data_IF_911544049699
#
_entry.id   IF_911544049699
#
_cell.length_a   1.000
_cell.length_b   1.000
_cell.length_c   1.000
_cell.angle_alpha   90.00
_cell.angle_beta   90.00
_cell.angle_gamma   90.00
#
_symmetry.space_group_name_H-M   'P 1'
#
loop_
_entity.id
_entity.type
_entity.pdbx_description
1 polymer ?
#
# COMPACT_ATOMS: atom_id res chain seq x y z
N UNK A 1 -15.06 13.16 -1.88
CA UNK A 1 -14.26 13.27 -2.69
C UNK A 1 -14.46 11.80 -2.95
N UNK A 2 -14.62 11.35 -4.23
CA UNK A 2 -14.07 10.56 -5.26
C UNK A 2 -12.52 10.21 -5.73
N UNK A 3 -12.02 9.29 -4.80
CA UNK A 3 -10.29 9.39 -5.72
C UNK A 3 -10.07 8.49 -6.74
N UNK A 4 -9.58 7.93 -7.92
CA UNK A 4 -9.76 6.84 -8.89
C UNK A 4 -8.36 6.97 -9.83
N UNK A 5 -8.04 5.92 -9.42
CA UNK A 5 -6.80 5.27 -11.02
C UNK A 5 -7.74 4.27 -11.49
N UNK A 6 -8.03 4.83 -12.79
CA UNK A 6 -8.51 3.80 -13.92
C UNK A 6 -7.96 2.44 -13.80
N UNK A 7 -6.21 2.46 -14.19
CA UNK A 7 -5.41 1.99 -14.49
C UNK A 7 -4.25 1.71 -13.56
N UNK A 8 -3.63 1.44 -12.19
CA UNK A 8 -2.82 1.28 -11.60
C UNK A 8 -1.74 0.54 -11.91
N UNK A 9 -0.77 0.24 -12.37
CA UNK A 9 0.60 -0.45 -13.16
C UNK A 9 0.35 -0.52 -14.56
N UNK A 10 0.28 0.98 -14.55
CA UNK A 10 0.72 1.41 -16.15
C UNK A 10 1.23 0.45 -17.13
N UNK A 11 2.59 0.47 -16.84
CA UNK A 11 4.22 0.02 -17.10
C UNK A 11 3.65 -1.35 -17.22
N UNK A 12 3.29 -2.53 -16.19
CA UNK A 12 2.98 -3.98 -16.46
C UNK A 12 1.33 -3.87 -17.47
N UNK A 13 0.65 -3.27 -17.25
CA UNK A 13 -0.96 -2.87 -18.15
C UNK A 13 0.37 -3.32 -20.10
N UNK A 14 0.63 -2.31 -20.17
CA UNK A 14 1.13 -1.52 -21.60
C UNK A 14 1.99 -2.96 -21.83
N UNK A 15 2.97 -3.58 -21.03
CA UNK A 15 3.79 -4.87 -21.23
C UNK A 15 2.50 -6.22 -21.16
N UNK A 16 1.70 -6.58 -21.20
CA UNK A 16 0.43 -7.78 -21.46
C UNK A 16 0.51 -8.40 -19.94
N UNK A 17 1.52 -7.59 -18.55
CA UNK A 17 1.60 -8.29 -17.36
C UNK A 17 0.22 -8.27 -17.11
N UNK A 18 -0.37 -9.43 -15.94
CA UNK A 18 -1.40 -9.12 -15.44
C UNK A 18 -1.00 -8.29 -14.09
N UNK A 19 -0.31 -7.43 -14.03
CA UNK A 19 0.32 -7.08 -12.50
C UNK A 19 -0.71 -5.49 -12.41
N UNK A 20 -1.71 -5.61 -13.01
CA UNK A 20 -2.59 -3.94 -12.77
C UNK A 20 -4.01 -4.05 -12.07
N UNK A 21 -4.40 -3.21 -11.77
CA UNK A 21 -5.61 -3.03 -10.95
C UNK A 21 -6.68 -1.79 -11.42
N UNK A 22 -7.74 -1.41 -11.04
CA UNK A 22 -8.67 -0.61 -11.00
C UNK A 22 -8.58 -0.05 -9.24
N UNK A 23 -8.17 1.14 -8.94
CA UNK A 23 -8.24 1.34 -7.61
C UNK A 23 -9.03 3.28 -7.17
N UNK A 24 -10.00 2.63 -6.51
CA UNK A 24 -10.96 3.39 -5.90
C UNK A 24 -11.34 4.27 -4.98
N UNK A 25 -11.21 5.03 -4.11
CA UNK A 25 -11.26 5.43 -3.00
C UNK A 25 -12.48 6.49 -2.94
N UNK A 26 -13.26 6.50 -1.58
CA UNK A 26 -14.09 7.73 -1.22
C UNK A 26 -13.45 8.56 -0.22
N UNK A 27 -13.36 9.60 -0.15
CA UNK A 27 -12.68 10.51 1.14
C UNK A 27 -13.85 11.02 1.72
N UNK A 28 -14.05 11.41 2.85
CA UNK A 28 -14.76 12.23 3.59
C UNK A 28 -14.11 12.60 5.00
N UNK A 29 -14.24 13.83 5.32
CA UNK A 29 -13.66 14.44 6.31
C UNK A 29 -12.13 13.94 6.68
N UNK A 30 -11.67 14.23 5.46
CA UNK A 30 -9.92 14.23 5.57
C UNK A 30 -9.79 12.07 5.26
N UNK A 31 -10.48 11.28 5.31
CA UNK A 31 -10.16 9.92 5.84
C UNK A 31 -10.69 8.89 4.68
N UNK A 32 -10.13 8.29 4.19
CA UNK A 32 -10.33 6.81 3.15
C UNK A 32 -11.74 6.86 4.10
N UNK A 33 -12.93 6.44 3.54
CA UNK A 33 -13.93 5.92 4.30
C UNK A 33 -14.31 4.56 3.34
N UNK A 34 -14.55 4.56 2.03
CA UNK A 34 -14.64 3.44 1.53
C UNK A 34 -13.17 3.09 0.47
N UNK A 35 -12.43 1.77 0.00
CA UNK A 35 -12.19 1.74 -0.64
C UNK A 35 -12.09 0.16 -1.34
N UNK A 36 -12.05 0.13 -2.81
CA UNK A 36 -11.88 -0.60 -3.65
C UNK A 36 -10.78 -0.92 -4.14
N UNK A 37 -10.18 -1.81 -4.71
CA UNK A 37 -9.13 -2.69 -5.41
C UNK A 37 -9.54 -3.61 -6.40
N UNK A 38 -9.80 -3.62 -7.93
CA UNK A 38 -9.95 -4.73 -8.38
C UNK A 38 -9.05 -4.91 -9.63
N UNK A 39 -8.65 -6.51 -9.33
CA UNK A 39 -7.49 -6.62 -10.31
C UNK A 39 -8.08 -7.69 -11.12
N UNK A 40 -8.73 -7.28 -12.48
CA UNK A 40 -9.36 -8.04 -13.42
C UNK A 40 -8.37 -9.64 -13.39
N UNK A 41 -6.89 -9.43 -14.24
CA UNK A 41 -6.30 -10.42 -14.35
C UNK A 41 -6.11 -11.61 -13.21
N UNK A 42 -6.61 -11.25 -11.91
CA UNK A 42 -6.54 -11.78 -10.72
C UNK A 42 -7.86 -12.70 -10.19
N UNK A 43 -9.02 -12.32 -10.92
CA UNK A 43 -10.62 -12.24 -10.66
C UNK A 43 -10.97 -11.84 -9.25
N UNK A 44 -10.04 -10.81 -8.52
CA UNK A 44 -10.02 -10.21 -6.90
C UNK A 44 -10.45 -9.33 -7.47
N UNK A 45 -11.17 -8.59 -6.36
CA UNK A 45 -12.04 -7.64 -5.29
C UNK A 45 -11.67 -7.28 -4.12
N UNK A 46 -10.68 -6.53 -3.60
CA UNK A 46 -10.49 -6.06 -2.34
C UNK A 46 -11.82 -5.13 -2.17
N UNK A 47 -12.46 -4.61 -1.30
CA UNK A 47 -13.48 -3.84 -0.74
C UNK A 47 -13.19 -3.52 0.79
N UNK A 48 -13.46 -2.51 0.90
CA UNK A 48 -13.45 -2.04 2.44
C UNK A 48 -14.54 -1.00 2.82
N UNK A 49 -14.96 -1.30 4.24
CA UNK A 49 -15.65 0.88 3.89
C UNK A 49 -15.28 0.57 5.83
N UNK A 50 -15.47 2.25 6.05
CA UNK A 50 -14.93 2.49 7.67
C UNK A 50 -15.97 1.76 8.54
N UNK A 51 -15.45 1.14 9.75
CA UNK A 51 -16.33 0.29 10.63
C UNK A 51 -17.19 -1.13 10.21
N UNK A 52 -17.02 -1.33 8.88
CA UNK A 52 -17.50 -2.75 8.34
C UNK A 52 -16.41 -3.79 7.63
N UNK A 53 -14.90 -3.73 7.77
CA UNK A 53 -14.12 -4.64 7.59
C UNK A 53 -13.84 -4.15 6.07
N UNK A 54 -12.90 -4.99 5.91
CA UNK A 54 -12.47 -5.45 4.60
C UNK A 54 -12.69 -6.84 4.23
N UNK A 55 -12.78 -7.36 2.40
CA UNK A 55 -13.37 -8.26 1.95
C UNK A 55 -12.27 -8.25 1.21
N UNK A 56 -11.81 -10.04 0.36
CA UNK A 56 -11.51 -10.25 -0.80
C UNK A 56 -12.37 -11.21 -1.52
N UNK A 57 -12.91 -11.08 -2.47
CA UNK A 57 -14.29 -11.29 -3.01
C UNK A 57 -15.12 -11.84 -2.16
N UNK A 58 -15.83 -10.95 -1.12
CA UNK A 58 -16.25 -11.39 -0.13
C UNK A 58 -16.25 -12.03 1.28
N UNK A 59 -15.09 -12.71 1.11
CA UNK A 59 -13.84 -13.10 2.58
C UNK A 59 -13.45 -11.90 3.53
N UNK A 60 -13.90 -12.09 4.80
CA UNK A 60 -13.50 -11.34 5.50
C UNK A 60 -11.75 -11.32 5.50
N UNK A 61 -11.35 -10.32 5.67
CA UNK A 61 -9.44 -10.00 5.64
C UNK A 61 -9.38 -9.82 7.41
N UNK A 62 -8.25 -9.95 7.70
CA UNK A 62 -7.90 -10.16 9.15
C UNK A 62 -6.25 -9.85 9.10
N UNK A 63 -5.42 -9.26 9.68
CA UNK A 63 -4.02 -9.09 9.15
C UNK A 63 -3.76 -9.88 10.82
N UNK A 64 -2.47 -10.71 10.38
CA UNK A 64 -1.93 -11.26 11.58
C UNK A 64 -0.66 -10.35 12.37
N UNK A 65 -0.73 -10.02 13.07
CA UNK A 65 0.10 -9.10 14.35
C UNK A 65 1.43 -9.69 14.45
N UNK A 66 1.99 -11.02 14.42
CA UNK A 66 2.71 -11.80 14.91
C UNK A 66 3.89 -11.62 13.90
N UNK A 67 3.69 -11.50 12.23
CA UNK A 67 4.01 -11.20 10.91
C UNK A 67 4.89 -9.99 11.12
N UNK A 68 6.29 -10.31 10.63
CA UNK A 68 7.44 -9.25 10.88
C UNK A 68 8.07 -9.21 9.50
N UNK A 69 9.06 -8.33 8.88
CA UNK A 69 9.74 -8.48 8.13
C UNK A 69 10.68 -9.61 7.79
N UNK A 70 10.97 -10.15 9.05
CA UNK A 70 11.95 -11.17 8.81
C UNK A 70 11.41 -12.57 8.25
N UNK A 71 9.97 -12.92 8.73
CA UNK A 71 9.28 -13.78 8.49
C UNK A 71 8.02 -14.00 7.55
N UNK A 72 8.09 -12.70 6.55
CA UNK A 72 7.19 -12.39 5.62
C UNK A 72 8.23 -11.49 4.17
N UNK A 73 7.15 -11.19 3.32
CA UNK A 73 7.83 -10.51 2.26
C UNK A 73 7.32 -8.81 2.43
N UNK A 74 7.92 -8.25 2.11
CA UNK A 74 7.84 -6.89 1.88
C UNK A 74 7.36 -6.32 0.74
N UNK A 75 6.91 -5.42 0.12
CA UNK A 75 6.51 -4.82 -0.95
C UNK A 75 7.08 -3.42 -1.12
N UNK A 76 8.22 -3.36 -2.39
CA UNK A 76 8.87 -2.03 -2.46
C UNK A 76 8.03 -1.54 -3.85
N UNK A 77 7.95 -0.31 -3.18
CA UNK A 77 7.62 0.33 -4.75
C UNK A 77 8.77 1.62 -5.05
N UNK A 78 8.64 1.63 -6.31
CA UNK A 78 9.80 3.08 -6.99
C UNK A 78 9.02 3.52 -8.42
N UNK A 79 9.01 4.68 -8.43
CA UNK A 79 8.76 5.15 -9.83
C UNK A 79 9.70 6.03 -10.51
N UNK A 80 9.85 6.68 -11.54
CA UNK A 80 10.95 7.69 -11.86
C UNK A 80 10.99 9.22 -11.73
N UNK A 81 10.05 8.92 -9.78
CA UNK A 81 10.70 10.01 -9.17
C UNK A 81 12.06 9.81 -8.44
N UNK A 82 11.74 8.46 -8.31
CA UNK A 82 13.39 7.54 -6.66
C UNK A 82 13.92 7.51 -7.45
N UNK A 83 15.45 8.43 -6.98
CA UNK A 83 16.43 8.33 -7.74
C UNK A 83 17.09 6.94 -7.03
N UNK A 84 18.32 6.33 -7.70
CA UNK A 84 18.60 5.18 -7.80
C UNK A 84 19.40 5.12 -6.61
N UNK A 85 20.54 5.72 -6.05
CA UNK A 85 20.89 5.80 -4.73
C UNK A 85 19.90 5.80 -3.53
N UNK A 86 18.91 6.03 -3.12
CA UNK A 86 17.59 6.63 -2.79
C UNK A 86 17.26 4.93 -2.26
N UNK A 87 16.60 4.65 -3.84
CA UNK A 87 16.19 2.82 -3.88
C UNK A 87 16.67 1.72 -3.48
N UNK A 88 18.18 2.58 -3.62
CA UNK A 88 19.46 1.10 -3.29
C UNK A 88 19.38 1.56 -1.43
N UNK A 89 19.52 2.42 -0.91
CA UNK A 89 19.59 2.80 0.47
C UNK A 89 18.19 1.62 1.26
N UNK A 90 17.00 2.03 0.43
CA UNK A 90 16.15 1.12 1.29
C UNK A 90 16.03 0.01 1.14
N UNK A 91 16.44 -0.82 -0.21
CA UNK A 91 16.90 -2.41 -0.07
C UNK A 91 18.13 -2.76 0.62
N UNK A 92 19.33 -1.93 1.20
CA UNK A 92 20.27 -2.35 1.88
C UNK A 92 19.68 -2.75 3.40
N UNK A 93 18.78 -1.36 3.70
CA UNK A 93 18.40 -1.57 5.20
C UNK A 93 17.36 -2.70 5.38
N UNK A 94 16.22 -2.31 4.57
CA UNK A 94 15.82 -4.20 4.56
C UNK A 94 16.65 -5.20 4.59
N UNK A 95 17.68 -5.60 3.67
CA UNK A 95 18.10 -6.73 3.69
C UNK A 95 19.14 -6.84 4.79
N UNK A 96 20.16 -5.89 5.29
CA UNK A 96 20.57 -5.64 6.65
C UNK A 96 19.71 -6.03 8.23
N UNK A 97 18.15 -6.05 7.47
CA UNK A 97 17.52 -6.14 8.78
C UNK A 97 16.78 -7.33 8.86
N UNK A 98 17.06 -8.81 7.86
CA UNK A 98 16.69 -10.00 7.85
C UNK A 98 15.66 -9.71 7.10
N UNK A 99 15.42 -8.72 5.86
CA UNK A 99 13.91 -8.79 5.15
C UNK A 99 14.26 -8.93 4.02
N UNK A 100 13.06 -9.63 3.36
CA UNK A 100 13.12 -10.28 1.74
C UNK A 100 11.82 -9.01 1.14
N UNK A 101 11.79 -9.09 -0.09
CA UNK A 101 10.74 -7.94 -0.60
C UNK A 101 10.61 -8.71 -2.05
N UNK A 102 9.67 -8.23 -2.68
CA UNK A 102 9.01 -8.30 -4.27
C UNK A 102 8.32 -6.51 -4.62
N UNK A 103 8.18 -6.78 -5.79
CA UNK A 103 8.19 -5.33 -6.81
C UNK A 103 7.15 -5.79 -7.49
N UNK A 104 5.94 -5.97 -7.85
CA UNK A 104 5.04 -6.15 -8.95
C UNK A 104 4.83 -5.08 -10.13
N UNK A 105 4.95 -3.72 -9.75
CA UNK A 105 4.69 -2.81 -10.77
C UNK A 105 3.59 -1.69 -10.57
N UNK A 106 2.48 -2.02 -9.58
CA UNK A 106 1.37 -1.60 -9.10
C UNK A 106 1.33 -1.37 -7.97
N UNK A 107 1.13 -0.19 -7.43
CA UNK A 107 1.10 0.11 -5.86
C UNK A 107 0.18 -0.13 -5.09
N UNK A 108 -1.18 0.01 -5.58
CA UNK A 108 -2.39 -0.27 -4.87
C UNK A 108 -2.82 -1.40 -5.15
N UNK A 109 -2.13 -2.50 -6.33
CA UNK A 109 -2.50 -4.17 -5.97
C UNK A 109 -1.42 -4.37 -4.82
N UNK A 110 0.05 -3.71 -4.42
CA UNK A 110 0.81 -4.28 -3.80
C UNK A 110 0.07 -4.04 -2.02
N UNK A 111 -0.52 -3.14 -1.65
CA UNK A 111 -1.06 -2.48 -0.63
C UNK A 111 -2.68 -3.04 -0.40
N UNK A 112 -2.96 -4.15 -1.63
CA UNK A 112 -4.42 -4.37 -1.45
C UNK A 112 -3.87 -5.91 -0.69
N UNK A 113 -2.49 -6.27 -1.60
CA UNK A 113 -1.84 -7.93 -0.98
C UNK A 113 -1.34 -7.80 0.68
N UNK A 114 -0.91 -6.50 0.73
CA UNK A 114 -0.56 -6.16 2.59
C UNK A 114 -1.95 -6.45 3.59
N UNK A 115 -2.80 -5.70 2.93
CA UNK A 115 -4.25 -5.68 3.61
C UNK A 115 -4.88 -7.25 3.33
N UNK A 116 -4.73 -8.58 2.50
CA UNK A 116 -4.60 -9.96 2.34
C UNK A 116 -3.71 -10.57 3.44
N UNK A 117 -2.95 -9.93 3.81
CA UNK A 117 -1.66 -10.80 4.42
C UNK A 117 -0.94 -11.65 3.56
N UNK A 118 -0.48 -11.10 2.68
CA UNK A 118 0.24 -11.99 1.14
C UNK A 118 1.31 -11.49 1.31
N UNK A 119 1.67 -9.62 1.95
CA UNK A 119 3.04 -8.96 2.03
C UNK A 119 2.57 -8.63 3.93
N UNK A 120 3.55 -8.44 4.36
CA UNK A 120 3.58 -7.79 5.64
C UNK A 120 3.81 -6.18 5.63
N UNK A 121 3.91 -5.48 4.71
CA UNK A 121 4.18 -4.14 4.40
C UNK A 121 4.09 -3.85 3.04
N UNK A 122 4.16 -2.67 2.90
CA UNK A 122 4.43 -2.18 1.44
C UNK A 122 4.83 -0.39 1.48
N UNK A 123 5.81 -0.54 1.19
CA UNK A 123 6.45 1.48 0.82
C UNK A 123 6.88 1.57 -0.41
N UNK A 124 6.60 3.08 -0.67
CA UNK A 124 7.06 3.69 -1.50
C UNK A 124 7.30 5.30 -1.40
N UNK A 125 8.66 5.90 -1.72
CA UNK A 125 9.09 7.07 -1.31
C UNK A 125 7.82 8.42 -1.77
N UNK A 126 7.59 8.04 -2.99
CA UNK A 126 6.34 8.85 -3.81
C UNK A 126 5.58 8.27 -4.82
N UNK A 127 4.12 8.41 -3.93
CA UNK A 127 2.84 8.23 -4.26
C UNK A 127 2.08 9.49 -4.55
N UNK A 128 0.92 9.27 -5.18
CA UNK A 128 -0.21 9.84 -5.50
C UNK A 128 -1.48 9.38 -4.70
N UNK A 129 -2.06 10.42 -4.09
CA UNK A 129 -3.69 9.84 -3.29
C UNK A 129 -4.39 8.33 -3.92
N UNK A 130 -4.47 8.87 -5.55
CA UNK A 130 -5.71 7.89 -5.88
C UNK A 130 -4.80 6.29 -6.54
N UNK A 131 -3.40 6.08 -5.75
CA UNK A 131 -2.53 5.06 -6.02
C UNK A 131 -2.31 4.35 -4.77
N UNK A 132 -2.95 4.94 -3.67
CA UNK A 132 -2.64 4.61 -2.23
C UNK A 132 -3.82 4.33 -0.94
N UNK A 133 -5.07 5.43 -1.49
CA UNK A 133 -6.21 5.71 -0.86
C UNK A 133 -7.07 4.49 -0.58
N UNK A 134 -7.51 3.93 -1.39
CA UNK A 134 -8.29 2.50 -1.75
C UNK A 134 -7.63 1.90 -1.02
N UNK A 135 -6.29 1.44 -1.03
CA UNK A 135 -5.53 0.46 -0.47
C UNK A 135 -5.42 0.60 1.41
N UNK A 136 -5.81 1.94 1.29
CA UNK A 136 -5.12 2.35 3.02
C UNK A 136 -6.46 2.36 3.47
N UNK A 137 -7.79 2.33 2.94
CA UNK A 137 -8.99 2.02 3.55
C UNK A 137 -8.99 0.72 3.83
N UNK A 138 -8.36 -0.42 2.88
CA UNK A 138 -8.17 -1.96 3.03
C UNK A 138 -7.60 -2.33 3.83
N UNK A 139 -6.11 -1.96 4.27
CA UNK A 139 -5.34 -2.07 5.42
C UNK A 139 -5.80 -2.21 6.71
N UNK A 140 -6.51 -0.37 7.03
CA UNK A 140 -6.52 0.20 8.15
C UNK A 140 -8.15 -0.97 8.47
N UNK A 141 -9.18 -1.16 7.38
CA UNK A 141 -10.05 -1.96 8.40
C UNK A 141 -9.80 -3.74 8.09
N UNK A 142 -8.36 -3.84 7.75
CA UNK A 142 -8.38 -5.39 7.93
C UNK A 142 -7.58 -5.43 9.34
N UNK A 143 -7.24 -4.18 10.23
CA UNK A 143 -6.25 -4.03 11.68
C UNK A 143 -4.92 -3.94 11.34
N UNK A 144 -4.42 -3.20 10.03
CA UNK A 144 -3.32 -2.74 9.81
C UNK A 144 -2.92 -1.38 10.35
N UNK A 145 -1.43 -0.86 9.55
CA UNK A 145 -1.67 0.59 10.01
C UNK A 145 -1.00 1.17 8.60
N UNK A 146 -1.39 2.16 8.37
CA UNK A 146 -0.82 3.37 7.51
C UNK A 146 -0.44 4.78 7.89
N UNK A 147 1.08 4.94 6.93
CA UNK A 147 0.97 6.15 6.98
C UNK A 147 0.30 7.32 6.47
N UNK A 148 -0.21 8.58 7.60
CA UNK A 148 -1.35 9.29 7.01
C UNK A 148 -0.68 10.10 5.88
N UNK A 149 -1.77 10.16 4.85
CA UNK A 149 -1.58 10.69 3.64
C UNK A 149 -2.00 12.34 3.51
N UNK A 150 -1.81 12.94 3.01
CA UNK A 150 -2.46 14.20 2.77
C UNK A 150 -3.22 14.18 2.53
N UNK A 151 -4.52 14.59 2.66
CA UNK A 151 -6.07 14.56 1.78
C UNK A 151 -6.75 15.97 1.68
N UNK A 152 -6.08 16.89 2.28
CA UNK A 152 -6.70 18.06 2.41
C UNK A 152 -6.48 19.13 0.84
N UNK A 153 -7.51 19.28 0.05
CA UNK A 153 -7.84 20.52 -1.23
C UNK A 153 -6.26 19.67 -2.42
N UNK A 154 -5.64 20.28 -2.59
CA UNK A 154 -4.60 20.19 -3.74
C UNK A 154 -3.63 19.20 -3.28
N UNK A 155 -3.25 18.86 -1.96
CA UNK A 155 -2.45 17.71 -1.65
C UNK A 155 -3.12 16.56 -2.23
N UNK A 156 -3.88 16.17 -2.62
CA UNK A 156 -4.30 14.63 -3.32
C UNK A 156 -3.35 14.59 -4.77
N UNK A 157 -3.37 15.65 -5.19
CA UNK A 157 -2.66 15.78 -6.17
C UNK A 157 -0.85 15.52 -5.99
N UNK A 158 -0.31 15.77 -5.03
CA UNK A 158 0.97 15.98 -4.80
C UNK A 158 1.60 14.48 -4.27
N UNK A 159 3.03 14.56 -4.76
CA UNK A 159 3.50 12.80 -4.16
C UNK A 159 3.75 13.07 -2.88
N UNK A 160 3.59 11.89 -2.05
CA UNK A 160 4.14 11.82 -0.72
C UNK A 160 4.69 10.22 -0.36
N UNK A 161 5.24 10.11 0.66
CA UNK A 161 5.50 8.69 0.93
C UNK A 161 4.27 7.93 1.37
N UNK A 162 4.46 6.79 1.39
CA UNK A 162 3.08 5.53 1.17
C UNK A 162 4.06 4.33 2.15
N UNK A 163 3.61 3.93 3.19
CA UNK A 163 3.70 3.16 4.21
C UNK A 163 2.50 2.53 4.50
N UNK A 164 2.29 1.08 4.22
CA UNK A 164 1.30 0.40 4.44
C UNK A 164 1.64 -1.03 5.65
N UNK A 165 1.52 -1.44 6.57
CA UNK A 165 2.15 -2.54 7.31
C UNK A 165 0.87 -3.65 8.15
N UNK A 166 1.21 -4.71 8.40
CA UNK A 166 0.85 -5.38 9.56
C UNK A 166 1.14 -4.95 10.65
N UNK A 167 0.57 -5.21 11.69
CA UNK A 167 1.22 -4.15 13.20
C UNK A 167 2.07 -5.10 13.42
N UNK A 168 2.58 -6.43 13.16
CA UNK A 168 4.18 -6.44 13.79
C UNK A 168 5.15 -6.19 12.90
N UNK A 169 4.90 -5.19 11.92
CA UNK A 169 6.33 -4.90 10.87
C UNK A 169 5.95 -3.17 10.96
N UNK A 170 5.34 -2.49 11.33
CA UNK A 170 5.10 -0.87 11.08
C UNK A 170 6.85 -0.63 11.24
N UNK A 171 7.18 -0.53 13.33
CA UNK A 171 8.48 -0.15 13.70
C UNK A 171 9.58 -0.25 12.57
N UNK A 172 9.86 -2.06 11.99
CA UNK A 172 10.64 -2.06 11.47
C UNK A 172 10.67 -1.01 9.95
N UNK A 173 9.46 -1.82 9.10
CA UNK A 173 9.06 -0.75 8.10
C UNK A 173 9.25 0.99 8.12
N UNK A 174 8.93 1.46 9.11
CA UNK A 174 9.40 2.70 9.39
C UNK A 174 10.68 3.12 9.66
N UNK A 175 11.99 2.30 9.96
CA UNK A 175 13.28 2.50 9.75
C UNK A 175 13.75 2.22 8.87
N UNK A 176 13.40 0.73 7.95
CA UNK A 176 13.41 0.55 6.28
C UNK A 176 13.46 1.80 5.55
N UNK A 177 12.06 2.73 5.83
CA UNK A 177 11.50 3.70 5.33
C UNK A 177 12.36 5.07 5.61
N UNK A 178 13.12 4.92 6.57
CA UNK A 178 14.21 6.56 7.17
C UNK A 178 12.75 7.42 7.39
N UNK A 179 11.80 6.89 8.20
CA UNK A 179 10.71 7.73 8.86
C UNK A 179 10.83 7.57 10.15
N UNK A 180 10.55 8.86 10.51
CA UNK A 180 10.64 9.47 11.97
C UNK A 180 9.65 9.09 12.40
N UNK A 181 9.42 7.59 13.44
CA UNK A 181 8.11 7.34 14.34
C UNK A 181 7.82 9.17 14.94
N UNK A 182 6.49 9.60 14.12
CA UNK A 182 5.48 10.41 14.75
C UNK A 182 5.45 10.30 16.50
N UNK A 183 6.32 11.17 17.20
CA UNK A 183 5.48 10.89 18.50
C UNK A 183 4.71 10.92 18.70
N UNK A 184 4.29 9.80 19.79
CA UNK A 184 2.40 9.77 20.20
C UNK A 184 2.25 10.99 21.03
#
# INVERSE_FOLDING_TARGET
TWVLDPIDGTTPFVNGMPNWCVSIAVVHAEKPVIGVIHAPCHQEVYAAATGRGATLNGKPLRLDGTRTIRNAVTGLGANDQVKPGEMGAIVERLLSNGGNFMRNGSGALMIAYVAAGRLVGYYEPYMHAWDCLGGYCLVNEAGGWTLPFPTRGEALTHWSPVLAAAPGAVDDLMKVANLETAAA
#
